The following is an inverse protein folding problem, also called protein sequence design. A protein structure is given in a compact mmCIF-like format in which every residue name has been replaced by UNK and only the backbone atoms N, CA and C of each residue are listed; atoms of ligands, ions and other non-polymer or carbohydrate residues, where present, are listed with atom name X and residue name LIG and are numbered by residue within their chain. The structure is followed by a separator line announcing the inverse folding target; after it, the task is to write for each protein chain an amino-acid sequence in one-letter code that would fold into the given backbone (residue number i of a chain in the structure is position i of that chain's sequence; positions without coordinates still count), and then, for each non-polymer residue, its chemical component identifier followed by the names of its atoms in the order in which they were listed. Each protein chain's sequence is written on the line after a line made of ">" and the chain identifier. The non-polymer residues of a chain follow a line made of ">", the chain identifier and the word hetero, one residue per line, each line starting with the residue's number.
data_IF_140946287248
#
_entry.id   IF_140946287248
#
_cell.length_a   1.000
_cell.length_b   1.000
_cell.length_c   1.000
_cell.angle_alpha   90.00
_cell.angle_beta   90.00
_cell.angle_gamma   90.00
#
_symmetry.space_group_name_H-M   'P 1'
#
loop_
_entity.id
_entity.type
_entity.pdbx_description
1 polymer ?
#
# COMPACT_ATOMS: atom_id res chain seq x y z
N UNK A 1 23.54 8.28 16.31
CA UNK A 1 21.91 8.25 16.52
C UNK A 1 21.34 9.43 17.13
N UNK A 2 21.27 10.66 16.14
CA UNK A 2 20.74 11.50 16.87
C UNK A 2 19.00 11.53 17.56
N UNK A 3 18.90 11.18 18.39
CA UNK A 3 17.92 11.70 19.36
C UNK A 3 16.79 12.63 19.00
N UNK A 4 15.91 12.42 18.53
CA UNK A 4 14.09 13.06 18.21
C UNK A 4 14.15 13.73 19.65
N UNK A 5 14.63 14.80 20.27
CA UNK A 5 13.73 15.11 21.19
C UNK A 5 12.10 15.69 21.06
N UNK A 6 10.79 14.80 21.49
CA UNK A 6 9.75 15.50 21.96
C UNK A 6 9.67 16.14 23.06
N UNK A 7 9.56 17.47 21.94
CA UNK A 7 9.18 19.30 22.24
C UNK A 7 8.15 18.87 22.66
N UNK A 8 6.95 18.99 23.48
CA UNK A 8 5.90 19.45 23.91
C UNK A 8 5.41 20.18 23.24
N UNK A 9 4.40 19.72 22.54
CA UNK A 9 2.96 20.26 21.18
C UNK A 9 3.07 21.92 21.54
N UNK A 10 3.16 22.18 20.14
CA UNK A 10 2.92 24.05 19.96
C UNK A 10 2.20 23.91 18.49
N UNK A 11 0.71 24.35 18.36
CA UNK A 11 -0.14 23.69 17.65
C UNK A 11 0.42 25.24 16.25
N UNK A 12 1.60 24.03 14.87
CA UNK A 12 1.67 25.32 13.77
C UNK A 12 0.03 25.14 13.16
N UNK A 13 0.27 26.31 12.88
CA UNK A 13 -1.28 26.54 11.94
C UNK A 13 -0.95 26.42 10.65
N UNK A 14 -1.28 25.12 10.37
CA UNK A 14 -1.53 24.90 8.56
C UNK A 14 -2.74 24.96 8.02
N UNK A 15 -3.36 25.54 7.19
CA UNK A 15 -4.33 26.48 6.52
C UNK A 15 -5.41 25.09 6.01
N UNK A 16 -6.33 25.05 6.17
CA UNK A 16 -7.42 23.96 6.03
C UNK A 16 -7.27 23.71 4.48
N UNK A 17 -7.29 22.15 3.78
CA UNK A 17 -7.51 21.81 2.51
C UNK A 17 -8.90 22.47 2.18
N UNK A 18 -8.86 22.96 1.14
CA UNK A 18 -9.91 23.29 0.03
C UNK A 18 -10.39 22.27 -0.80
N UNK A 19 -11.59 22.02 0.09
CA UNK A 19 -12.58 21.01 -0.61
C UNK A 19 -13.00 21.57 -1.87
N UNK A 20 -12.48 21.14 -2.83
CA UNK A 20 -13.20 20.95 -4.47
C UNK A 20 -14.03 20.81 -4.88
N UNK A 21 -15.05 22.52 -4.95
CA UNK A 21 -16.31 22.34 -4.91
C UNK A 21 -16.68 21.92 -6.24
N UNK A 22 -16.98 20.77 -6.78
CA UNK A 22 -17.43 20.19 -8.09
C UNK A 22 -18.84 21.09 -8.93
N UNK A 23 -18.69 21.77 -9.60
CA UNK A 23 -20.30 22.39 -10.22
C UNK A 23 -20.91 21.22 -10.61
N UNK A 24 -22.29 21.03 -10.65
CA UNK A 24 -23.19 20.59 -11.09
C UNK A 24 -23.28 20.05 -12.85
N UNK A 25 -22.29 19.68 -13.05
CA UNK A 25 -22.99 18.76 -14.61
C UNK A 25 -23.29 17.44 -14.00
N UNK A 26 -24.02 16.79 -14.94
CA UNK A 26 -24.78 15.45 -15.25
C UNK A 26 -23.05 14.43 -15.41
N UNK A 27 -22.63 13.57 -14.46
CA UNK A 27 -21.90 12.49 -14.33
C UNK A 27 -22.57 11.64 -15.60
N UNK A 28 -21.46 11.58 -16.17
CA UNK A 28 -21.34 10.43 -17.22
C UNK A 28 -21.42 8.79 -16.49
N UNK A 29 -22.26 7.82 -16.98
CA UNK A 29 -22.49 6.41 -16.50
C UNK A 29 -20.67 5.89 -16.24
N UNK A 30 -20.22 4.99 -15.08
CA UNK A 30 -19.21 4.68 -14.59
C UNK A 30 -18.90 3.61 -16.70
N UNK A 31 -19.73 3.13 -16.75
CA UNK A 31 -19.73 2.15 -17.88
C UNK A 31 -19.21 2.76 -19.21
N UNK A 32 -19.29 4.21 -19.16
CA UNK A 32 -18.82 4.87 -20.17
C UNK A 32 -17.53 5.35 -20.20
N UNK A 33 -17.03 5.50 -19.11
CA UNK A 33 -15.85 5.95 -18.70
C UNK A 33 -14.54 4.80 -18.67
N UNK A 34 -15.34 3.93 -18.58
CA UNK A 34 -14.20 2.88 -18.70
C UNK A 34 -14.00 1.84 -19.93
N UNK A 35 -14.31 2.23 -21.27
CA UNK A 35 -14.34 2.05 -22.83
C UNK A 35 -12.86 2.43 -23.13
N UNK A 36 -12.15 3.51 -22.31
CA UNK A 36 -11.14 4.21 -23.25
C UNK A 36 -10.00 3.42 -22.73
N UNK A 37 -9.05 2.52 -23.80
CA UNK A 37 -7.99 2.01 -23.40
C UNK A 37 -6.70 3.43 -23.47
N UNK A 38 -6.26 3.62 -22.01
CA UNK A 38 -5.46 4.91 -22.87
C UNK A 38 -4.01 3.82 -22.89
N UNK A 39 -3.42 5.18 -23.84
CA UNK A 39 -2.16 4.92 -24.53
C UNK A 39 -1.00 5.51 -23.21
N UNK A 40 -0.29 3.99 -23.20
CA UNK A 40 0.76 4.76 -21.78
C UNK A 40 2.00 5.33 -22.78
N UNK A 41 2.04 6.46 -22.10
CA UNK A 41 3.46 7.34 -22.40
C UNK A 41 4.63 6.11 -21.62
N UNK A 42 5.49 5.80 -21.96
CA UNK A 42 7.08 4.57 -21.71
C UNK A 42 7.74 5.52 -20.51
N UNK A 43 7.35 6.83 -19.90
CA UNK A 43 8.49 7.63 -19.11
C UNK A 43 7.42 7.73 -17.23
N UNK A 44 6.28 6.74 -17.28
CA UNK A 44 6.00 7.25 -15.81
C UNK A 44 6.48 5.87 -14.47
N UNK A 45 7.23 6.27 -13.67
CA UNK A 45 8.17 5.72 -13.46
C UNK A 45 7.39 4.51 -12.75
N UNK A 46 6.50 4.70 -11.50
CA UNK A 46 5.92 3.97 -10.99
C UNK A 46 4.11 3.84 -11.98
N UNK A 47 3.97 2.44 -12.42
CA UNK A 47 2.57 2.75 -13.64
C UNK A 47 1.32 2.18 -12.47
N UNK A 48 1.85 1.24 -11.76
CA UNK A 48 0.51 0.30 -10.60
C UNK A 48 0.47 1.15 -9.35
N UNK A 49 1.36 1.21 -8.90
CA UNK A 49 1.75 1.98 -7.64
C UNK A 49 0.95 3.08 -6.98
N UNK A 50 -0.03 3.14 -6.09
CA UNK A 50 -0.86 4.43 -5.41
C UNK A 50 -0.21 4.45 -4.29
N UNK A 51 -0.37 6.05 -3.80
CA UNK A 51 -0.32 5.88 -2.24
C UNK A 51 -0.89 5.26 -1.31
N UNK A 52 -1.10 4.43 -0.20
CA UNK A 52 -1.93 4.32 0.47
C UNK A 52 -1.42 5.22 2.24
N UNK A 53 -2.91 6.15 2.30
CA UNK A 53 -2.85 6.90 3.42
C UNK A 53 -3.49 7.11 4.17
N UNK A 54 -3.06 6.51 5.56
CA UNK A 54 -3.44 6.53 6.86
C UNK A 54 -3.53 8.07 7.53
N UNK A 55 -4.74 8.34 8.08
CA UNK A 55 -5.03 9.47 8.72
C UNK A 55 -5.55 9.15 10.47
N UNK A 56 -5.50 9.68 11.39
CA UNK A 56 -6.00 9.22 12.80
C UNK A 56 -6.21 10.81 13.54
N UNK A 57 -7.63 10.32 14.05
CA UNK A 57 -7.95 11.62 15.13
C UNK A 57 -8.28 10.76 16.17
N UNK A 58 -7.60 11.07 17.18
CA UNK A 58 -8.60 10.60 18.82
C UNK A 58 -9.11 11.92 19.62
N UNK A 59 -10.33 12.56 19.58
CA UNK A 59 -10.51 13.41 20.03
C UNK A 59 -10.12 13.63 22.12
N UNK A 60 -10.51 12.25 22.71
CA UNK A 60 -10.35 12.25 23.86
C UNK A 60 -8.82 12.53 24.44
N UNK A 61 -8.25 12.52 23.18
CA UNK A 61 -6.30 12.67 23.53
C UNK A 61 -6.28 14.46 23.31
N UNK A 62 -7.39 15.00 22.86
CA UNK A 62 -7.31 16.33 22.91
C UNK A 62 -6.85 16.88 21.16
N UNK A 63 -6.87 15.86 20.49
CA UNK A 63 -6.67 16.13 18.98
C UNK A 63 -7.96 16.79 18.48
N UNK A 64 -7.94 17.70 17.48
CA UNK A 64 -8.83 18.59 16.67
C UNK A 64 -8.73 18.37 15.36
N UNK A 65 -7.98 17.90 14.79
CA UNK A 65 -7.98 17.20 13.06
C UNK A 65 -7.32 16.19 13.00
N UNK A 66 -8.03 15.30 11.76
CA UNK A 66 -6.84 14.53 11.88
C UNK A 66 -5.17 14.34 10.86
N UNK A 67 -4.79 13.98 11.53
CA UNK A 67 -3.13 14.16 11.47
C UNK A 67 -2.88 12.74 10.34
N UNK A 68 -1.60 12.83 9.61
CA UNK A 68 -1.08 11.73 8.92
C UNK A 68 -0.44 10.60 10.25
N UNK A 69 -0.78 9.26 10.38
CA UNK A 69 -0.46 8.39 11.07
C UNK A 69 0.87 7.90 10.13
N UNK A 70 0.33 7.35 9.09
CA UNK A 70 1.61 6.50 7.96
C UNK A 70 0.82 6.30 6.51
N UNK A 71 2.18 6.48 5.78
CA UNK A 71 2.03 6.15 4.42
C UNK A 71 2.81 5.29 3.94
N UNK A 72 2.06 4.36 2.80
CA UNK A 72 2.79 3.40 2.08
C UNK A 72 2.19 3.24 0.80
N UNK A 73 2.63 2.38 -0.24
CA UNK A 73 1.98 1.84 -1.60
C UNK A 73 0.57 1.36 -1.23
N UNK A 74 0.05 0.83 -2.45
CA UNK A 74 -1.03 0.26 -2.56
C UNK A 74 -1.13 -0.89 -4.17
N UNK A 75 -1.79 -0.86 -4.64
CA UNK A 75 -1.82 -1.23 -5.92
C UNK A 75 -3.72 -1.98 -6.25
N UNK A 76 -3.99 -1.60 -7.61
CA UNK A 76 -5.39 -1.82 -8.05
C UNK A 76 -5.46 -3.46 -8.53
N UNK A 77 -6.17 -3.75 -8.71
CA UNK A 77 -6.94 -5.37 -9.85
C UNK A 77 -8.35 -5.29 -9.56
N UNK A 78 -8.59 -5.56 -10.26
CA UNK A 78 -10.03 -5.87 -11.15
C UNK A 78 -10.81 -6.92 -10.31
N UNK A 79 -12.04 -6.51 -9.73
CA UNK A 79 -12.88 -7.65 -9.37
C UNK A 79 -13.55 -8.27 -10.46
N UNK A 80 -13.92 -9.47 -9.57
CA UNK A 80 -14.57 -10.68 -10.68
C UNK A 80 -15.82 -10.03 -10.65
N UNK A 81 -16.77 -10.54 -12.36
CA UNK A 81 -17.77 -9.81 -12.88
C UNK A 81 -18.62 -10.74 -11.89
N UNK A 82 -19.81 -9.24 -11.70
CA UNK A 82 -20.71 -9.56 -10.68
C UNK A 82 -20.65 -8.59 -9.08
N UNK A 83 -19.51 -8.01 -9.04
CA UNK A 83 -19.16 -7.86 -8.02
C UNK A 83 -19.49 -6.31 -7.75
N UNK A 84 -20.09 -5.85 -6.84
CA UNK A 84 -20.55 -4.10 -7.02
C UNK A 84 -19.50 -2.78 -7.22
N UNK A 85 -18.05 -3.48 -6.31
CA UNK A 85 -17.08 -2.48 -6.94
C UNK A 85 -16.10 -3.29 -7.90
N UNK A 86 -15.88 -2.42 -8.44
CA UNK A 86 -15.14 -2.88 -10.18
C UNK A 86 -13.64 -3.31 -9.79
N UNK A 87 -13.61 -2.13 -8.41
CA UNK A 87 -11.68 -2.27 -8.38
C UNK A 87 -11.06 -2.88 -6.85
N UNK A 88 -10.74 -3.65 -6.51
CA UNK A 88 -10.11 -4.13 -5.48
C UNK A 88 -8.84 -3.00 -5.21
N UNK A 89 -8.20 -3.18 -3.96
CA UNK A 89 -7.32 -1.99 -4.27
C UNK A 89 -6.28 -3.18 -2.40
N UNK A 90 -5.41 -3.86 -3.01
CA UNK A 90 -4.57 -4.50 -2.25
C UNK A 90 -2.88 -3.47 -1.58
N UNK A 91 -2.94 -3.62 -0.16
CA UNK A 91 -2.12 -3.12 0.70
C UNK A 91 -1.84 -3.93 1.94
N UNK A 92 -0.86 -3.22 2.93
CA UNK A 92 -0.13 -3.72 3.94
C UNK A 92 -1.10 -3.86 5.18
N UNK A 93 -1.46 -4.58 5.87
CA UNK A 93 -2.50 -4.29 7.08
C UNK A 93 -1.63 -3.31 8.43
N UNK A 94 -0.33 -3.55 8.59
CA UNK A 94 0.28 -2.67 9.65
C UNK A 94 -0.04 -1.35 8.94
N UNK A 95 -0.19 -0.67 7.91
CA UNK A 95 -0.49 0.82 7.60
C UNK A 95 -2.10 1.35 7.95
N UNK A 96 -2.99 0.17 7.90
CA UNK A 96 -4.14 0.30 7.61
C UNK A 96 -4.77 -0.27 9.84
N UNK A 97 -4.10 -1.04 10.14
CA UNK A 97 -4.76 -1.21 11.51
C UNK A 97 -3.43 -0.97 12.27
N UNK A 98 -2.71 -0.32 12.64
CA UNK A 98 -1.18 -0.02 13.22
C UNK A 98 -1.02 -0.01 14.66
N UNK A 99 -2.27 -0.32 15.32
CA UNK A 99 -2.30 -0.61 16.61
C UNK A 99 -1.97 -2.63 16.69
N UNK A 100 -2.29 -3.00 15.51
CA UNK A 100 -2.09 -4.29 15.88
C UNK A 100 -0.54 -5.08 15.11
N UNK A 101 0.10 -3.95 14.92
CA UNK A 101 1.67 -4.14 14.68
C UNK A 101 2.67 -2.87 15.00
N UNK A 102 2.19 -3.00 16.10
CA UNK A 102 3.43 -1.77 16.91
C UNK A 102 4.50 -2.03 16.61
N UNK A 103 5.23 -2.93 16.28
CA UNK A 103 7.03 -2.87 16.14
C UNK A 103 6.97 -2.64 14.90
N UNK A 104 6.15 -2.11 13.83
CA UNK A 104 6.11 -0.77 12.73
C UNK A 104 6.63 0.29 13.29
N UNK A 105 6.38 0.89 14.26
CA UNK A 105 6.34 2.50 14.42
C UNK A 105 7.01 2.37 15.82
N UNK A 106 7.96 3.71 15.93
CA UNK A 106 8.93 3.91 16.82
C UNK A 106 8.01 3.72 18.39
N UNK A 107 8.86 2.99 19.36
CA UNK A 107 8.54 2.54 20.44
C UNK A 107 7.81 3.72 21.21
N UNK A 108 8.25 5.42 20.98
CA UNK A 108 7.55 6.63 21.36
C UNK A 108 5.91 6.50 20.95
N UNK A 109 5.85 5.71 20.35
CA UNK A 109 4.05 5.82 20.00
C UNK A 109 3.25 4.14 20.32
N UNK A 110 4.07 3.56 21.06
CA UNK A 110 3.46 2.16 21.38
C UNK A 110 2.43 2.91 22.18
N UNK A 111 2.49 3.55 23.43
CA UNK A 111 1.82 3.28 24.61
C UNK A 111 0.49 4.40 24.14
N UNK A 112 0.13 5.46 22.67
CA UNK A 112 -0.94 6.22 22.67
C UNK A 112 -1.56 4.99 21.16
N UNK A 113 -1.00 4.02 21.04
CA UNK A 113 -1.30 3.54 19.64
C UNK A 113 -2.40 2.18 20.15
N UNK A 114 -2.32 2.08 21.81
CA UNK A 114 -3.10 0.87 22.12
C UNK A 114 -4.72 1.30 22.44
N UNK A 115 -4.65 2.84 22.26
CA UNK A 115 -5.58 3.38 22.29
C UNK A 115 -6.39 3.71 20.73
N UNK A 116 -5.75 3.59 19.54
CA UNK A 116 -6.27 3.28 18.21
C UNK A 116 -6.93 2.04 18.17
N UNK A 117 -8.68 2.19 17.49
CA UNK A 117 -9.25 1.25 16.47
C UNK A 117 -9.41 1.75 15.31
N UNK A 118 -9.69 1.09 14.35
CA UNK A 118 -10.45 1.61 13.01
C UNK A 118 -11.66 2.57 12.81
N UNK A 119 -12.11 2.73 14.63
CA UNK A 119 -13.14 4.18 14.39
C UNK A 119 -12.23 5.56 14.46
N UNK A 120 -10.89 5.56 14.37
CA UNK A 120 -10.23 6.57 14.92
C UNK A 120 -9.83 6.70 13.41
N UNK A 121 -9.55 5.84 12.68
CA UNK A 121 -8.60 5.93 11.42
C UNK A 121 -9.16 6.05 10.25
N UNK A 122 -8.64 6.75 9.03
CA UNK A 122 -9.36 7.41 7.49
C UNK A 122 -8.14 6.66 6.81
N UNK A 123 -8.66 5.80 5.37
CA UNK A 123 -7.87 5.81 4.97
C UNK A 123 -8.15 6.16 3.78
N UNK A 124 -7.37 6.44 2.93
CA UNK A 124 -7.12 7.45 1.42
C UNK A 124 -6.29 6.55 0.56
N UNK A 125 -6.38 6.41 -0.63
CA UNK A 125 -5.60 6.12 -2.28
C UNK A 125 -5.61 7.79 -2.37
N UNK A 126 -4.12 8.21 -2.33
CA UNK A 126 -3.71 8.83 -3.23
C UNK A 126 -2.98 8.79 -4.46
N UNK A 127 -3.41 9.90 -5.35
CA UNK A 127 -2.45 10.44 -6.54
C UNK A 127 -1.33 11.04 -6.39
N UNK A 128 0.26 11.19 -6.35
CA UNK A 128 1.35 11.43 -5.94
C UNK A 128 1.96 12.33 -7.42
N UNK A 129 2.40 13.53 -7.62
CA UNK A 129 2.98 14.07 -8.11
C UNK A 129 4.45 13.18 -8.64
N UNK A 130 4.65 12.88 -9.32
CA UNK A 130 5.77 11.65 -9.56
C UNK A 130 7.07 12.66 -9.52
N UNK A 131 7.00 13.96 -9.63
CA UNK A 131 8.32 14.34 -9.12
C UNK A 131 8.52 15.72 -7.78
N UNK A 132 7.51 15.62 -7.22
CA UNK A 132 7.18 16.78 -6.28
C UNK A 132 7.31 15.51 -4.53
N UNK A 133 6.75 14.17 -5.40
CA UNK A 133 5.88 13.45 -4.40
C UNK A 133 4.65 14.39 -3.46
N UNK A 134 4.29 14.96 -3.94
CA UNK A 134 2.62 15.88 -3.26
C UNK A 134 1.79 15.27 -3.85
N UNK A 135 0.71 14.83 -2.51
CA UNK A 135 -0.69 14.05 -3.41
C UNK A 135 -1.49 15.36 -4.53
N UNK A 136 -1.41 15.26 -5.52
CA UNK A 136 -2.53 15.70 -6.15
C UNK A 136 -3.99 15.74 -5.55
N UNK A 137 -4.45 14.27 -5.32
CA UNK A 137 -5.86 14.16 -5.37
C UNK A 137 -5.50 12.70 -4.28
N UNK A 138 -6.93 12.46 -3.39
CA UNK A 138 -7.31 11.77 -2.08
C UNK A 138 -8.34 11.04 -2.74
N UNK A 139 -8.78 10.43 -3.01
CA UNK A 139 -10.16 8.89 -2.90
C UNK A 139 -10.03 8.16 -1.76
N UNK A 140 -11.43 8.52 -0.82
CA UNK A 140 -11.71 7.56 0.37
C UNK A 140 -12.16 6.51 0.32
N UNK A 141 -11.14 5.40 0.80
CA UNK A 141 -11.24 4.39 1.24
C UNK A 141 -12.25 3.73 1.75
N UNK A 142 -13.22 2.92 1.57
CA UNK A 142 -14.56 2.33 1.80
C UNK A 142 -13.89 1.63 3.76
N UNK A 143 -14.89 1.72 4.59
CA UNK A 143 -14.63 0.87 5.87
C UNK A 143 -14.54 -0.70 5.87
N UNK A 144 -15.37 -1.41 4.91
CA UNK A 144 -15.28 -2.82 4.62
C UNK A 144 -14.05 -3.38 4.19
N UNK A 145 -13.09 -3.26 4.83
CA UNK A 145 -11.00 -3.68 5.51
C UNK A 145 -11.19 -5.16 5.33
N UNK A 146 -11.15 -6.54 4.33
CA UNK A 146 -10.51 -7.48 4.64
C UNK A 146 -8.95 -7.96 4.84
N UNK A 147 -8.63 -7.84 6.05
CA UNK A 147 -7.55 -8.33 6.71
C UNK A 147 -7.49 -9.78 6.47
N UNK A 148 -5.68 -9.99 6.23
CA UNK A 148 -5.36 -11.41 6.50
C UNK A 148 -4.98 -11.27 7.36
N UNK A 149 -4.93 -12.55 8.33
CA UNK A 149 -4.76 -13.31 10.18
C UNK A 149 -3.07 -13.44 9.92
N UNK A 150 -2.47 -14.21 8.61
CA UNK A 150 -1.21 -14.60 8.51
C UNK A 150 0.07 -13.62 7.79
N UNK A 151 -0.63 -12.64 7.19
CA UNK A 151 0.12 -11.80 6.58
C UNK A 151 -0.18 -10.54 6.40
N UNK A 152 0.78 -9.92 6.44
CA UNK A 152 0.51 -8.27 6.42
C UNK A 152 -0.17 -7.52 4.74
N UNK A 153 -1.67 -8.31 5.29
CA UNK A 153 -2.10 -7.91 3.59
C UNK A 153 -3.39 -7.42 4.11
N UNK A 154 -4.20 -6.57 3.47
CA UNK A 154 -5.50 -5.72 3.27
C UNK A 154 -5.97 -6.47 2.27
N UNK A 155 -7.36 -6.21 1.78
CA UNK A 155 -8.20 -6.15 0.66
C UNK A 155 -9.31 -5.26 1.27
N UNK A 156 -9.37 -3.91 -0.10
CA UNK A 156 -10.55 -2.57 0.09
C UNK A 156 -10.68 -2.28 -0.97
N UNK A 157 -11.58 -1.85 -0.76
CA UNK A 157 -12.39 -1.02 -2.38
C UNK A 157 -12.88 0.33 -1.99
N UNK A 158 -13.13 0.97 -2.75
CA UNK A 158 -12.99 2.69 -2.43
C UNK A 158 -14.23 3.29 -2.43
N UNK A 159 -14.59 3.98 -1.80
CA UNK A 159 -16.04 4.93 -1.35
C UNK A 159 -16.25 5.60 -2.32
N UNK A 160 -15.09 6.41 -2.95
CA UNK A 160 -15.33 7.42 -3.89
C UNK A 160 -14.83 6.90 -5.70
N UNK A 161 -14.93 5.11 -5.71
CA UNK A 161 -14.52 4.79 -6.94
C UNK A 161 -15.41 5.83 -8.20
N UNK A 162 -16.16 6.25 -8.14
CA UNK A 162 -16.85 6.84 -9.46
C UNK A 162 -16.10 8.46 -9.57
N UNK A 163 -15.91 9.22 -8.91
CA UNK A 163 -14.37 10.19 -8.70
C UNK A 163 -13.30 9.71 -8.98
N UNK A 164 -12.65 8.64 -8.49
CA UNK A 164 -11.42 7.97 -8.92
C UNK A 164 -11.45 7.66 -10.32
N UNK A 165 -12.41 7.24 -10.94
CA UNK A 165 -12.16 6.91 -12.40
C UNK A 165 -12.40 7.99 -13.28
N UNK A 166 -13.41 9.42 -12.82
CA UNK A 166 -13.50 10.21 -13.47
C UNK A 166 -12.30 11.02 -13.56
N UNK A 167 -11.50 11.18 -12.40
CA UNK A 167 -10.52 11.83 -12.37
C UNK A 167 -9.41 11.45 -13.26
N UNK A 168 -8.60 9.84 -12.91
CA UNK A 168 -8.52 9.13 -13.81
C UNK A 168 -8.96 10.08 -15.64
N UNK A 169 -9.76 9.79 -15.66
CA UNK A 169 -10.31 9.86 -17.58
C UNK A 169 -9.94 11.23 -17.43
N UNK A 170 -10.00 12.25 -16.80
CA UNK A 170 -9.88 13.60 -16.88
C UNK A 170 -8.35 14.23 -17.25
N UNK A 171 -7.61 13.16 -16.61
CA UNK A 171 -6.41 13.85 -16.16
C UNK A 171 -5.22 12.29 -17.16
N UNK A 172 -6.35 12.01 -18.16
CA UNK A 172 -5.55 10.76 -18.56
C UNK A 172 -4.35 10.02 -18.43
N UNK A 173 -4.63 10.11 -17.16
CA UNK A 173 -4.48 8.73 -16.16
C UNK A 173 -5.22 7.07 -16.41
N UNK A 174 -4.89 6.45 -16.27
CA UNK A 174 -5.83 5.15 -15.78
C UNK A 174 -5.73 5.08 -14.89
N UNK A 175 -6.67 4.32 -13.77
CA UNK A 175 -6.71 3.50 -13.01
C UNK A 175 -5.77 2.22 -13.71
N UNK A 176 -4.90 2.03 -13.40
CA UNK A 176 -3.90 1.21 -13.77
C UNK A 176 -3.99 0.00 -12.50
N UNK A 177 -4.81 -1.21 -13.32
CA UNK A 177 -5.21 -2.32 -12.29
C UNK A 177 -3.69 -3.35 -13.14
N UNK A 178 -3.20 -3.91 -12.08
CA UNK A 178 -2.73 -5.32 -12.21
C UNK A 178 -3.14 -6.83 -12.76
N UNK A 179 -2.61 -7.41 -13.39
CA UNK A 179 -3.36 -8.84 -13.22
C UNK A 179 -2.46 -9.77 -12.59
N UNK A 180 -2.68 -10.82 -11.76
CA UNK A 180 -2.14 -11.95 -11.28
C UNK A 180 -0.97 -12.71 -12.25
N UNK A 181 -0.40 -13.26 -12.08
CA UNK A 181 0.26 -14.18 -13.11
C UNK A 181 1.00 -15.27 -11.93
N UNK A 182 1.64 -16.66 -13.05
CA UNK A 182 1.97 -17.64 -12.00
C UNK A 182 3.10 -17.01 -11.00
N UNK A 183 3.06 -18.08 -9.56
CA UNK A 183 4.25 -17.50 -8.59
C UNK A 183 5.39 -17.28 -9.09
N UNK A 184 6.48 -16.28 -8.40
CA UNK A 184 7.64 -16.11 -8.68
C UNK A 184 8.87 -16.93 -8.45
N UNK A 185 8.85 -17.80 -9.23
CA UNK A 185 10.46 -18.76 -9.26
C UNK A 185 11.85 -17.80 -9.03
N UNK A 186 12.41 -18.62 -8.45
CA UNK A 186 14.14 -17.97 -8.53
C UNK A 186 15.04 -17.66 -10.23
N UNK A 187 15.40 -16.75 -9.81
CA UNK A 187 15.83 -15.93 -11.17
C UNK A 187 14.67 -15.26 -11.93
N UNK A 188 13.54 -15.13 -11.51
CA UNK A 188 12.72 -14.19 -12.53
C UNK A 188 13.27 -13.24 -11.62
N UNK A 189 13.18 -12.21 -13.34
CA UNK A 189 13.37 -10.55 -12.87
C UNK A 189 12.37 -9.93 -12.92
N UNK A 190 12.08 -9.26 -11.72
CA UNK A 190 11.36 -8.38 -11.38
C UNK A 190 11.58 -6.66 -11.21
N UNK A 191 10.26 -6.35 -11.13
CA UNK A 191 10.41 -4.87 -10.89
C UNK A 191 9.26 -4.38 -9.83
N UNK A 192 9.66 -4.17 -8.55
CA UNK A 192 9.16 -3.79 -7.42
C UNK A 192 8.43 -2.29 -7.69
N UNK A 193 7.65 -1.97 -8.03
CA UNK A 193 6.89 -0.67 -7.51
C UNK A 193 6.23 0.31 -6.33
N UNK A 194 6.71 1.05 -5.91
CA UNK A 194 5.93 1.49 -4.94
C UNK A 194 6.75 3.28 -4.63
N UNK A 195 6.34 3.80 -3.16
CA UNK A 195 7.02 5.12 -2.63
C UNK A 195 8.32 4.67 -2.13
N UNK A 196 9.14 6.22 -2.06
CA UNK A 196 10.14 6.59 -0.91
C UNK A 196 9.34 7.83 -0.22
N UNK A 197 9.20 7.21 0.73
CA UNK A 197 8.60 8.20 1.89
C UNK A 197 10.15 9.04 2.37
N UNK A 198 9.59 10.40 2.31
CA UNK A 198 11.17 11.29 2.75
C UNK A 198 10.30 12.47 3.84
N UNK A 199 11.17 12.82 4.65
CA UNK A 199 10.50 14.03 5.16
C UNK A 199 12.01 14.99 4.82
N UNK A 200 11.79 15.66 4.33
CA UNK A 200 12.34 16.82 3.84
C UNK A 200 12.29 18.68 3.91
N UNK A 201 13.15 19.15 5.18
CA UNK A 201 12.53 19.94 5.67
C UNK A 201 11.38 20.25 6.30
N UNK A 202 11.10 19.48 6.88
CA UNK A 202 9.60 19.52 7.53
C UNK A 202 8.22 18.77 6.90
N UNK A 203 8.75 18.94 5.89
CA UNK A 203 7.64 18.38 4.50
C UNK A 203 7.93 17.02 4.21
N UNK A 204 6.39 16.45 4.91
CA UNK A 204 6.60 14.65 4.21
C UNK A 204 5.76 14.87 2.45
N UNK A 205 7.33 13.58 2.18
CA UNK A 205 6.87 13.43 0.89
C UNK A 205 6.76 12.08 0.23
N UNK A 206 6.03 11.53 -0.47
CA UNK A 206 5.95 10.33 -1.20
C UNK A 206 6.13 9.98 -2.46
N UNK A 207 7.51 10.11 -2.96
CA UNK A 207 7.42 10.09 -4.32
C UNK A 207 7.36 8.58 -5.18
N UNK A 208 7.26 8.22 -6.26
CA UNK A 208 7.23 7.35 -7.27
C UNK A 208 8.88 6.63 -7.22
N UNK A 209 9.19 5.42 -7.00
CA UNK A 209 9.98 4.78 -6.44
C UNK A 209 9.98 3.58 -7.05
N UNK A 210 11.16 2.83 -7.50
CA UNK A 210 10.90 1.10 -8.60
C UNK A 210 12.40 1.15 -8.38
N UNK A 211 12.53 -0.51 -7.98
CA UNK A 211 13.78 -1.30 -7.64
C UNK A 211 13.24 -2.51 -9.14
N UNK A 212 14.72 -2.58 -9.16
CA UNK A 212 14.88 -3.69 -10.26
C UNK A 212 15.51 -4.74 -9.20
N UNK A 213 14.57 -5.57 -9.76
CA UNK A 213 15.74 -7.39 -8.98
C UNK A 213 15.95 -8.31 -9.60
N UNK A 214 15.82 -9.71 -9.08
CA UNK A 214 15.70 -10.88 -9.07
C UNK A 214 15.32 -12.07 -8.29
N UNK A 215 14.02 -12.35 -8.42
CA UNK A 215 14.02 -13.43 -7.28
C UNK A 215 15.14 -14.46 -7.00
N UNK A 216 15.46 -14.42 -5.71
CA UNK A 216 16.70 -14.86 -5.10
C UNK A 216 16.18 -16.52 -4.57
N UNK A 217 14.88 -16.47 -4.10
CA UNK A 217 14.39 -17.46 -3.58
C UNK A 217 12.72 -17.43 -3.62
N UNK A 218 12.60 -18.56 -4.27
CA UNK A 218 10.69 -19.04 -4.42
C UNK A 218 10.47 -19.39 -3.05
N UNK A 219 9.21 -19.00 -2.78
CA UNK A 219 8.84 -19.88 -1.46
C UNK A 219 7.41 -19.47 -1.42
N UNK A 220 6.60 -20.51 -0.90
CA UNK A 220 5.24 -19.54 -0.61
C UNK A 220 4.86 -19.95 1.14
N UNK A 221 4.15 -18.88 1.52
CA UNK A 221 3.34 -17.81 1.01
C UNK A 221 4.38 -16.59 0.58
N UNK A 222 5.45 -16.62 0.69
CA UNK A 222 6.64 -15.09 0.42
C UNK A 222 7.59 -15.87 0.11
N UNK A 223 8.15 -15.09 -1.03
CA UNK A 223 9.38 -15.02 -1.90
C UNK A 223 10.09 -13.98 -1.78
N UNK A 224 11.48 -13.98 -2.20
CA UNK A 224 12.49 -12.99 -1.85
C UNK A 224 13.42 -12.32 -2.79
N UNK A 225 13.18 -11.01 -2.96
CA UNK A 225 13.62 -10.62 -4.24
C UNK A 225 15.11 -10.01 -3.59
N UNK A 226 16.26 -10.01 -4.72
CA UNK A 226 17.01 -9.48 -4.32
C UNK A 226 17.62 -8.15 -5.32
N UNK A 227 17.66 -6.94 -4.89
CA UNK A 227 17.54 -5.50 -5.45
C UNK A 227 19.26 -5.10 -5.15
N UNK A 228 19.58 -3.99 -6.20
CA UNK A 228 20.50 -3.41 -5.74
C UNK A 228 20.85 -2.72 -5.12
N UNK A 229 19.65 -1.67 -4.63
CA UNK A 229 19.46 -1.31 -3.95
C UNK A 229 18.65 -1.62 -2.40
N UNK A 230 18.60 -0.93 -1.14
CA UNK A 230 17.47 -1.68 -0.31
C UNK A 230 16.34 -1.10 -0.50
N UNK A 231 15.52 -1.69 -0.21
CA UNK A 231 13.61 -1.08 -0.44
C UNK A 231 14.20 -0.27 0.57
N UNK A 232 12.98 0.87 0.45
CA UNK A 232 12.83 2.56 1.28
C UNK A 232 11.93 2.35 2.21
N UNK A 233 11.34 3.08 2.72
CA UNK A 233 10.51 3.34 3.31
C UNK A 233 8.91 3.88 2.75
N UNK A 234 7.96 3.02 2.82
CA UNK A 234 7.05 3.62 1.67
C UNK A 234 6.56 2.47 0.31
N UNK A 235 7.57 1.77 0.70
CA UNK A 235 7.32 0.55 -0.79
C UNK A 235 6.35 -0.42 -0.42
N UNK A 236 6.19 -1.16 1.12
CA UNK A 236 5.45 -1.75 1.71
C UNK A 236 3.96 -1.76 0.88
N UNK A 237 3.04 -2.91 0.48
CA UNK A 237 2.06 -2.80 -0.65
C UNK A 237 2.02 -2.33 -1.88
N UNK A 238 3.81 -2.18 -2.29
CA UNK A 238 3.48 -2.18 -3.95
C UNK A 238 4.07 -3.38 -4.89
N UNK A 239 3.03 -3.50 -5.83
CA UNK A 239 3.24 -4.51 -6.77
C UNK A 239 4.84 -4.55 -7.08
N UNK A 240 4.53 -6.16 -6.98
CA UNK A 240 5.83 -6.64 -7.69
C UNK A 240 5.89 -7.27 -9.07
N UNK A 241 6.22 -6.49 -10.42
CA UNK A 241 6.12 -6.71 -11.61
C UNK A 241 7.15 -7.80 -12.67
N UNK A 242 6.52 -8.65 -13.08
CA UNK A 242 7.70 -9.51 -13.75
C UNK A 242 8.11 -8.75 -15.29
N UNK A 243 9.50 -8.68 -14.73
CA UNK A 243 9.91 -7.99 -16.42
C UNK A 243 10.07 -8.70 -17.48
N UNK A 244 9.89 -8.03 -18.30
CA UNK A 244 10.02 -8.94 -20.20
C UNK A 244 8.44 -9.75 -20.66
N UNK A 245 7.31 -9.10 -19.73
CA UNK A 245 6.15 -10.00 -19.63
C UNK A 245 5.56 -8.94 -20.35
N UNK A 246 3.68 -9.43 -20.05
CA UNK A 246 2.92 -8.32 -19.91
C UNK A 246 2.36 -7.50 -18.79
N UNK A 247 3.71 -7.10 -18.10
CA UNK A 247 3.57 -6.33 -17.01
C UNK A 247 2.75 -7.05 -15.74
N UNK A 248 2.88 -8.55 -15.71
CA UNK A 248 1.97 -9.51 -15.06
C UNK A 248 2.63 -9.03 -13.21
N UNK A 249 1.51 -9.26 -12.69
CA UNK A 249 1.99 -9.08 -10.83
C UNK A 249 2.05 -10.54 -10.54
N UNK A 250 3.61 -10.68 -9.98
CA UNK A 250 3.97 -12.16 -9.28
C UNK A 250 4.15 -11.72 -7.75
N UNK A 251 3.66 -10.81 -7.29
CA UNK A 251 3.50 -10.71 -6.09
C UNK A 251 3.04 -9.14 -5.61
N UNK A 252 3.01 -8.99 -3.97
CA UNK A 252 3.46 -7.17 -3.48
C UNK A 252 4.62 -7.31 -2.04
N UNK A 253 5.31 -6.32 -2.17
CA UNK A 253 6.18 -6.00 -1.40
C UNK A 253 5.30 -5.89 0.23
N UNK A 254 5.82 -7.04 1.10
CA UNK A 254 5.23 -7.18 2.06
C UNK A 254 6.54 -6.02 3.25
N UNK A 255 7.86 -6.35 3.40
CA UNK A 255 8.85 -5.91 3.76
C UNK A 255 10.28 -6.10 3.57
N UNK A 256 11.18 -5.69 3.95
CA UNK A 256 12.71 -6.16 3.85
C UNK A 256 13.54 -7.11 4.82
N UNK A 257 14.18 -7.62 4.58
CA UNK A 257 14.85 -8.68 5.67
C UNK A 257 15.87 -7.75 6.45
N UNK A 258 15.68 -7.33 7.20
CA UNK A 258 16.76 -6.44 8.59
C UNK A 258 17.99 -6.92 8.94
N UNK A 259 18.74 -5.81 9.16
CA UNK A 259 20.51 -6.80 9.60
C UNK A 259 19.63 -7.53 11.02
N UNK A 260 20.44 -8.68 11.24
CA UNK A 260 20.27 -9.30 11.91
C UNK A 260 20.73 -8.50 13.65
N UNK A 261 20.33 -8.26 15.07
CA UNK A 261 20.93 -7.74 15.62
C UNK A 261 21.55 -8.36 16.24
N UNK A 262 22.76 -8.32 17.14
CA UNK A 262 23.61 -8.99 18.40
C UNK A 262 22.67 -10.10 18.91
N UNK A 263 21.81 -9.33 19.83
CA UNK A 263 21.11 -10.17 20.79
C UNK A 263 20.05 -11.49 19.39
N UNK A 264 19.53 -11.26 18.62
CA UNK A 264 19.02 -12.04 18.03
C UNK A 264 19.90 -13.09 17.65
N UNK A 265 21.34 -12.60 16.79
CA UNK A 265 21.91 -13.73 16.45
C UNK A 265 22.88 -14.68 17.64
N UNK A 266 22.87 -14.35 18.89
CA UNK A 266 23.18 -15.20 20.29
C UNK A 266 22.50 -16.69 20.30
N UNK A 267 21.19 -15.89 20.04
CA UNK A 267 20.06 -17.36 19.85
C UNK A 267 19.43 -17.95 19.38
N UNK A 268 20.69 -17.51 17.63
CA UNK A 268 19.91 -18.81 16.45
C UNK A 268 21.43 -19.81 16.82
N UNK A 269 21.73 -20.40 15.54
CA UNK A 269 22.09 -21.72 15.52
C UNK A 269 23.18 -21.15 14.39
N UNK A 270 24.36 -21.33 14.34
CA UNK A 270 25.81 -21.11 13.17
C UNK A 270 24.55 -20.69 11.29
N UNK A 271 23.90 -22.12 11.26
CA UNK A 271 23.68 -22.48 10.30
C UNK A 271 22.16 -21.04 9.71
N UNK A 272 21.52 -20.91 10.50
CA UNK A 272 20.13 -19.81 10.87
C UNK A 272 21.13 -18.79 10.55
N UNK A 273 22.07 -18.22 11.63
CA UNK A 273 22.64 -17.11 11.12
C UNK A 273 23.03 -17.11 9.61
N UNK A 274 23.84 -17.84 9.11
CA UNK A 274 24.42 -18.03 7.86
C UNK A 274 22.89 -17.90 6.33
N UNK A 275 22.15 -18.53 6.92
CA UNK A 275 20.70 -18.19 6.39
C UNK A 275 20.14 -16.85 5.98
N UNK A 276 20.08 -16.33 7.73
CA UNK A 276 19.75 -14.64 7.03
C UNK A 276 20.58 -14.20 6.37
N UNK A 277 22.27 -14.33 7.01
CA UNK A 277 22.98 -12.81 6.50
C UNK A 277 22.89 -13.25 4.89
N UNK A 278 22.79 -14.48 4.22
CA UNK A 278 21.96 -14.98 2.81
C UNK A 278 21.30 -14.33 2.08
N UNK A 279 20.50 -14.01 2.99
CA UNK A 279 19.14 -13.25 2.47
C UNK A 279 18.30 -11.89 2.95
N UNK A 280 19.74 -11.04 3.86
CA UNK A 280 19.85 -10.22 4.06
C UNK A 280 19.58 -8.39 3.18
N UNK A 281 18.79 -7.56 3.28
CA UNK A 281 18.58 -6.92 2.60
C UNK A 281 17.53 -7.13 1.53
N UNK A 282 17.42 -8.37 1.27
CA UNK A 282 16.06 -9.20 0.10
C UNK A 282 14.86 -8.47 0.62
N UNK A 283 14.48 -7.72 -0.50
CA UNK A 283 12.91 -8.11 -0.39
C UNK A 283 12.12 -8.96 -0.27
N UNK A 284 11.04 -8.66 0.64
CA UNK A 284 9.92 -10.02 0.40
C UNK A 284 8.99 -9.94 -0.08
N UNK A 285 8.25 -10.38 -0.57
CA UNK A 285 7.34 -10.40 -1.41
C UNK A 285 6.45 -11.38 -1.10
N UNK A 286 5.04 -11.07 -0.89
CA UNK A 286 3.99 -11.98 -0.92
C UNK A 286 3.47 -12.04 -2.33
N UNK A 287 2.97 -13.76 -2.34
CA UNK A 287 3.26 -14.43 -3.89
C UNK A 287 1.42 -13.93 -4.39
N UNK A 288 1.82 -14.05 -5.65
CA UNK A 288 0.63 -13.40 -6.44
C UNK A 288 -0.68 -14.51 -6.31
N UNK A 289 -0.01 -16.00 -6.28
CA UNK A 289 -0.93 -16.81 -5.50
C UNK A 289 -2.20 -16.86 -4.82
N UNK A 290 -1.32 -16.64 -3.23
CA UNK A 290 -1.96 -16.23 -2.32
C UNK A 290 -2.79 -14.64 -2.25
N UNK A 291 -1.86 -13.75 -3.08
CA UNK A 291 -2.78 -12.26 -3.49
C UNK A 291 -4.47 -13.18 -3.89
N UNK A 292 -4.43 -14.01 -5.06
CA UNK A 292 -5.76 -13.99 -5.62
C UNK A 292 -6.43 -14.94 -4.74
N UNK A 293 -6.08 -15.45 -4.35
CA UNK A 293 -6.58 -16.61 -2.99
C UNK A 293 -7.42 -15.30 -2.08
N UNK A 294 -6.94 -14.46 -1.92
CA UNK A 294 -7.14 -13.47 -0.58
C UNK A 294 -8.20 -12.89 -1.18
N UNK A 295 -8.08 -12.33 -2.44
CA UNK A 295 -9.25 -11.69 -3.24
C UNK A 295 -9.84 -12.44 -3.59
N UNK A 296 -10.67 -13.82 -3.91
CA UNK A 296 -11.63 -14.80 -4.16
C UNK A 296 -12.16 -14.92 -2.87
N UNK A 297 -11.57 -14.91 -1.46
CA UNK A 297 -11.73 -15.19 -0.34
C UNK A 297 -12.77 -14.24 0.40
N UNK A 298 -12.37 -12.56 0.03
CA UNK A 298 -13.13 -11.68 0.05
C UNK A 298 -14.37 -11.28 -0.97
N UNK A 299 -14.34 -11.75 -1.67
CA UNK A 299 -15.68 -11.66 -2.49
C UNK A 299 -16.63 -12.57 -2.26
N UNK A 300 -16.19 -13.91 -2.60
CA UNK A 300 -17.28 -15.06 -1.55
C UNK A 300 -17.64 -14.66 -0.22
N UNK A 301 -17.00 -13.86 0.27
CA UNK A 301 -17.48 -12.92 1.86
C UNK A 301 -18.70 -11.82 1.27
N UNK A 302 -18.38 -11.46 0.57
CA UNK A 302 -19.34 -10.05 -0.22
C UNK A 302 -20.28 -10.79 -0.45
N UNK A 303 -20.45 -11.78 -1.47
CA UNK A 303 -21.63 -12.74 -2.34
C UNK A 303 -22.51 -13.64 -1.21
N UNK A 304 -22.21 -14.06 -0.16
CA UNK A 304 -22.64 -14.78 0.93
C UNK A 304 -23.43 -13.94 1.89
N UNK A 305 -23.34 -12.97 1.68
CA UNK A 305 -24.00 -12.07 3.04
C UNK A 305 -25.27 -11.78 3.30
N UNK A 306 -25.50 -12.22 1.99
CA UNK A 306 -27.27 -12.02 1.56
C UNK A 306 -27.93 -13.03 1.78
N UNK A 307 -27.24 -14.28 2.68
CA UNK A 307 -28.00 -16.01 2.63
C UNK A 307 -28.76 -16.13 3.96
N UNK A 308 -28.11 -15.42 4.96
CA UNK A 308 -28.55 -15.42 6.81
C UNK A 308 -29.96 -14.78 6.94
N UNK A 309 -30.49 -13.57 6.07
CA UNK A 309 -32.04 -13.10 6.54
C UNK A 309 -32.89 -13.55 6.23
N UNK A 310 -33.52 -14.94 6.09
CA UNK A 310 -34.77 -15.47 5.45
C UNK A 310 -35.42 -16.55 6.63
#
# INVERSE_FOLDING_TARGET
>A
MQLAQLRLFKPSQFTSSKHLHTPNYLRPSIRNLCQRRFNSDASSPTRHAYALISEFLHPDLGMKDFEVLSRSSLFLVNASKGQEKRLHLLGPAHVTHPWLFPHFYPESSHDWLKHVDETYVRLFLGIQDPLTGETKAKFRIDRDITKSDHLDLVAMTLEEETDFYWYCNENQQGPYTVEFSDDPAAGMNVRLEGHNYSKEEGVDTLRPKTLEGEVSIGLKPRSFVKTEERAVMGMCGGPAIATGTDNSCVGMVESMVGDLSEDKSQTLTPEHVQQWKSIEGHVVIITSDELAKFVREREEKASGADEEDF
#
